data_IF_950344711994
#
_entry.id   IF_950344711994
#
_cell.length_a   1.000
_cell.length_b   1.000
_cell.length_c   1.000
_cell.angle_alpha   90.00
_cell.angle_beta   90.00
_cell.angle_gamma   90.00
#
_symmetry.space_group_name_H-M   'P 1'
#
loop_
_entity.id
_entity.type
_entity.pdbx_description
1 polymer ?
#
# COMPACT_ATOMS: atom_id res chain seq x y z
N UNK A 1 93.91 22.86 -6.07
CA UNK A 1 93.97 23.97 -7.24
C UNK A 1 93.53 23.00 -8.12
N UNK A 2 92.44 23.52 -8.75
CA UNK A 2 91.34 22.96 -10.08
C UNK A 2 91.45 21.66 -11.14
N UNK A 3 91.26 20.89 -11.56
CA UNK A 3 90.18 21.27 -12.51
C UNK A 3 89.32 19.72 -12.98
N UNK A 4 88.41 19.88 -12.56
CA UNK A 4 87.03 18.63 -13.42
C UNK A 4 87.70 18.70 -14.91
N UNK A 5 86.95 17.46 -14.98
CA UNK A 5 86.15 17.13 -16.53
C UNK A 5 86.62 15.86 -16.97
N UNK A 6 85.45 14.79 -16.76
CA UNK A 6 84.69 13.68 -17.65
C UNK A 6 83.48 12.75 -17.45
N UNK A 7 83.19 13.15 -16.62
CA UNK A 7 81.61 12.52 -15.25
C UNK A 7 80.46 13.11 -15.80
N UNK A 8 80.51 14.10 -16.61
CA UNK A 8 79.00 14.61 -17.01
C UNK A 8 78.40 13.91 -18.21
N UNK A 9 79.00 13.41 -18.88
CA UNK A 9 78.16 12.77 -20.37
C UNK A 9 77.52 11.77 -19.79
N UNK A 10 77.66 10.63 -18.79
CA UNK A 10 77.05 9.73 -18.66
C UNK A 10 75.78 9.58 -17.93
N UNK A 11 75.98 10.33 -17.00
CA UNK A 11 74.56 10.51 -16.06
C UNK A 11 73.74 11.28 -16.66
N UNK A 12 73.42 12.23 -17.59
CA UNK A 12 72.11 12.55 -18.80
C UNK A 12 72.23 12.27 -19.23
N UNK A 13 72.79 10.86 -19.66
CA UNK A 13 71.92 9.77 -20.32
C UNK A 13 71.39 8.88 -19.79
N UNK A 14 71.42 8.46 -18.63
CA UNK A 14 70.80 7.65 -17.60
C UNK A 14 69.56 8.30 -17.52
N UNK A 15 69.75 9.52 -16.94
CA UNK A 15 68.26 10.32 -16.83
C UNK A 15 67.57 10.47 -17.87
N UNK A 16 67.90 10.77 -18.92
CA UNK A 16 67.11 10.63 -20.37
C UNK A 16 66.62 9.42 -20.71
N UNK A 17 67.13 8.37 -20.29
CA UNK A 17 66.33 7.00 -20.64
C UNK A 17 65.60 7.15 -19.34
N UNK A 18 65.77 7.66 -18.35
CA UNK A 18 64.17 7.36 -16.96
C UNK A 18 63.17 7.59 -17.76
N UNK A 19 63.95 9.06 -17.61
CA UNK A 19 62.85 10.09 -18.41
C UNK A 19 61.52 9.64 -19.08
N UNK A 20 62.51 9.19 -20.23
CA UNK A 20 61.43 8.19 -21.85
C UNK A 20 60.70 7.01 -20.92
N UNK A 21 61.35 5.71 -19.92
CA UNK A 21 60.89 4.91 -19.93
C UNK A 21 59.30 5.19 -19.12
N UNK A 22 59.94 6.96 -18.18
CA UNK A 22 58.45 6.92 -17.65
C UNK A 22 57.54 7.79 -18.05
N UNK A 23 57.65 8.46 -19.08
CA UNK A 23 56.28 8.71 -20.14
C UNK A 23 55.90 7.36 -21.11
N UNK A 24 56.67 6.19 -21.49
CA UNK A 24 56.39 5.37 -21.66
C UNK A 24 55.15 4.69 -20.85
N UNK A 25 55.62 4.71 -19.33
CA UNK A 25 54.49 4.24 -18.86
C UNK A 25 53.24 5.01 -17.94
N UNK A 26 53.26 6.25 -18.33
CA UNK A 26 52.54 7.22 -18.21
C UNK A 26 51.53 7.65 -19.65
N UNK A 27 51.86 7.06 -20.74
CA UNK A 27 51.40 7.07 -22.03
C UNK A 27 50.19 6.08 -22.41
N UNK A 28 50.43 4.76 -21.91
CA UNK A 28 49.73 3.97 -21.74
C UNK A 28 48.72 3.51 -20.78
N UNK A 29 48.13 4.86 -20.86
CA UNK A 29 46.28 4.43 -19.73
C UNK A 29 45.37 3.72 -21.19
N UNK A 30 45.54 2.30 -21.19
CA UNK A 30 44.48 1.79 -22.25
C UNK A 30 43.30 2.97 -22.01
N UNK A 31 43.00 3.08 -23.55
CA UNK A 31 41.71 3.78 -23.37
C UNK A 31 40.53 3.33 -22.61
N UNK A 32 39.82 3.88 -21.63
CA UNK A 32 39.15 2.89 -20.66
C UNK A 32 37.75 2.45 -21.86
N UNK A 33 38.02 1.73 -21.86
CA UNK A 33 36.61 0.58 -23.14
C UNK A 33 35.28 1.45 -22.02
N UNK A 34 34.96 2.08 -22.70
CA UNK A 34 33.41 2.38 -22.38
C UNK A 34 32.95 1.14 -22.61
N UNK A 35 32.14 -0.07 -21.07
CA UNK A 35 32.18 -1.00 -21.25
C UNK A 35 30.54 -0.80 -21.54
N UNK A 36 30.51 -1.31 -23.00
CA UNK A 36 29.02 -1.06 -23.45
C UNK A 36 28.11 -1.82 -22.26
N UNK A 37 27.27 -1.11 -22.15
CA UNK A 37 26.03 -1.59 -21.45
C UNK A 37 25.56 -2.99 -21.34
N UNK A 38 25.67 -3.74 -20.52
CA UNK A 38 25.10 -5.63 -21.18
C UNK A 38 24.09 -5.30 -21.34
N UNK A 39 23.57 -6.39 -22.88
CA UNK A 39 21.70 -6.65 -22.56
C UNK A 39 21.79 -6.84 -21.51
N UNK A 40 20.23 -6.43 -20.88
CA UNK A 40 19.73 -7.08 -19.92
C UNK A 40 19.72 -8.58 -19.64
N UNK A 41 19.45 -9.43 -21.23
CA UNK A 41 19.67 -10.58 -21.36
C UNK A 41 21.14 -11.19 -20.88
N UNK A 42 21.91 -10.23 -20.86
CA UNK A 42 23.42 -10.81 -20.23
C UNK A 42 23.61 -10.78 -18.57
N UNK A 43 22.40 -10.07 -17.78
CA UNK A 43 22.76 -10.14 -16.27
C UNK A 43 22.27 -11.34 -15.81
N UNK A 44 23.69 -11.95 -15.02
CA UNK A 44 23.22 -13.06 -14.49
C UNK A 44 23.09 -12.28 -12.79
N UNK A 45 21.97 -12.83 -12.43
CA UNK A 45 21.84 -12.75 -11.07
C UNK A 45 22.03 -13.76 -10.18
N UNK A 46 22.90 -13.50 -8.93
CA UNK A 46 23.08 -14.62 -7.90
C UNK A 46 21.43 -15.51 -7.89
N UNK A 47 21.23 -16.70 -7.68
CA UNK A 47 20.16 -16.98 -6.94
C UNK A 47 19.67 -16.50 -5.85
N UNK A 48 18.54 -15.77 -5.58
CA UNK A 48 17.52 -15.59 -4.91
C UNK A 48 17.87 -16.54 -3.22
N UNK A 49 18.44 -15.94 -2.28
CA UNK A 49 18.54 -16.84 -0.79
C UNK A 49 16.81 -17.45 -0.65
N UNK A 50 17.13 -18.59 -0.12
CA UNK A 50 15.64 -19.05 0.07
C UNK A 50 15.07 -18.29 1.30
N UNK A 51 13.98 -17.84 0.96
CA UNK A 51 13.29 -16.94 1.69
C UNK A 51 12.60 -17.98 2.58
N UNK A 52 13.18 -17.97 3.93
CA UNK A 52 12.25 -18.24 5.17
C UNK A 52 11.21 -18.13 6.04
N UNK A 53 10.05 -18.15 5.87
CA UNK A 53 8.64 -18.05 5.86
C UNK A 53 8.70 -18.75 7.33
N UNK A 54 8.33 -17.95 8.47
CA UNK A 54 8.10 -18.29 9.74
C UNK A 54 7.24 -19.44 9.86
N UNK A 55 7.31 -20.05 11.01
CA UNK A 55 5.77 -20.58 11.32
C UNK A 55 5.26 -19.99 11.40
N UNK A 56 3.65 -20.35 11.24
CA UNK A 56 2.64 -19.76 11.29
C UNK A 56 1.47 -20.45 11.73
N UNK A 57 0.24 -20.68 12.51
CA UNK A 57 -0.62 -21.52 12.73
C UNK A 57 -1.67 -20.95 11.54
N UNK A 58 -2.67 -22.11 11.25
CA UNK A 58 -4.15 -21.40 10.29
C UNK A 58 -5.24 -22.39 10.85
N UNK A 59 -6.09 -22.01 11.16
CA UNK A 59 -7.43 -22.11 11.14
C UNK A 59 -8.62 -21.38 10.66
N UNK A 60 -9.74 -21.86 10.46
CA UNK A 60 -10.91 -21.38 10.29
C UNK A 60 -12.45 -21.38 11.25
N UNK A 61 -12.16 -20.44 11.73
CA UNK A 61 -13.90 -20.09 12.40
C UNK A 61 -15.11 -20.57 11.65
N UNK A 62 -15.81 -21.43 12.36
CA UNK A 62 -17.72 -21.85 12.31
C UNK A 62 -17.69 -20.89 11.14
N UNK A 63 -18.08 -19.44 11.20
CA UNK A 63 -18.77 -18.37 9.82
C UNK A 63 -17.69 -18.20 9.03
N UNK A 64 -16.73 -19.13 8.52
CA UNK A 64 -15.61 -18.95 7.54
C UNK A 64 -14.87 -18.42 7.89
N UNK A 65 -14.74 -17.39 8.82
CA UNK A 65 -13.15 -16.30 8.87
C UNK A 65 -12.25 -17.54 8.85
N UNK A 66 -11.18 -16.92 7.90
CA UNK A 66 -9.98 -17.45 8.24
C UNK A 66 -9.01 -16.49 8.71
N UNK A 67 -7.90 -17.79 9.98
CA UNK A 67 -7.23 -16.90 11.06
C UNK A 67 -5.65 -17.38 10.26
N UNK A 68 -4.89 -16.49 10.32
CA UNK A 68 -3.10 -17.01 10.54
C UNK A 68 -2.57 -16.16 11.69
N UNK A 69 -1.71 -16.92 12.21
CA UNK A 69 -1.56 -16.89 13.64
C UNK A 69 0.18 -16.74 13.79
N UNK A 70 1.05 -15.71 14.54
CA UNK A 70 2.45 -16.05 14.59
C UNK A 70 2.63 -15.45 16.06
N UNK A 71 3.08 -16.26 16.57
CA UNK A 71 3.27 -15.92 18.17
C UNK A 71 5.12 -15.75 17.93
N UNK A 72 5.41 -14.37 18.68
CA UNK A 72 7.10 -13.68 18.67
C UNK A 72 6.74 -13.16 20.12
N UNK A 73 7.63 -13.62 21.00
CA UNK A 73 7.84 -13.11 21.98
C UNK A 73 9.45 -11.78 22.19
N UNK A 74 10.01 -11.23 20.80
CA UNK A 74 11.03 -10.84 21.00
C UNK A 74 10.43 -9.10 21.27
N UNK A 75 9.55 -8.84 21.23
CA UNK A 75 9.26 -6.85 21.47
C UNK A 75 7.58 -7.30 22.12
N UNK A 76 6.85 -6.88 23.62
CA UNK A 76 5.59 -6.82 23.76
C UNK A 76 5.07 -5.76 23.16
N UNK A 77 4.59 -6.44 21.98
CA UNK A 77 4.13 -5.71 20.96
C UNK A 77 3.24 -6.33 19.79
N UNK A 78 1.87 -6.86 19.50
CA UNK A 78 1.08 -7.03 19.29
C UNK A 78 0.44 -6.24 17.91
N UNK A 79 0.63 -6.97 16.58
CA UNK A 79 -0.32 -6.52 15.24
C UNK A 79 -1.18 -7.58 14.49
N UNK A 80 -2.20 -7.01 14.56
CA UNK A 80 -3.21 -7.93 13.66
C UNK A 80 -3.70 -6.63 12.16
N UNK A 81 -4.13 -7.64 11.65
CA UNK A 81 -4.87 -7.17 10.39
C UNK A 81 -6.19 -8.00 9.88
N UNK A 82 -6.98 -7.63 9.95
CA UNK A 82 -8.34 -8.51 9.06
C UNK A 82 -8.59 -8.10 7.34
N UNK A 83 -8.04 -8.50 6.65
CA UNK A 83 -8.37 -7.76 5.16
C UNK A 83 -9.98 -8.13 4.88
N UNK A 84 -10.37 -7.26 4.17
CA UNK A 84 -11.72 -8.12 3.82
C UNK A 84 -11.24 -7.95 2.09
N UNK A 85 -12.75 -8.84 1.53
CA UNK A 85 -12.34 -8.67 -0.10
C UNK A 85 -13.64 -7.93 -0.27
N UNK A 86 -13.46 -6.32 -0.22
CA UNK A 86 -14.30 -5.60 -1.01
C UNK A 86 -13.78 -4.50 -0.98
N UNK A 87 -14.47 -3.36 -1.98
CA UNK A 87 -13.21 -2.07 -2.37
C UNK A 87 -14.45 -1.48 -3.11
N UNK A 88 -13.92 -0.33 -4.09
CA UNK A 88 -14.06 0.64 -4.83
C UNK A 88 -14.91 0.18 -5.78
N UNK A 89 -14.33 -1.32 -6.58
CA UNK A 89 -15.10 -1.61 -7.48
C UNK A 89 -16.82 -2.32 -7.07
N UNK A 90 -16.73 -2.65 -5.77
CA UNK A 90 -18.29 -3.20 -5.48
C UNK A 90 -19.22 -1.65 -5.27
N UNK A 91 -18.90 -0.39 -5.93
CA UNK A 91 -19.81 0.71 -5.70
C UNK A 91 -20.84 1.45 -7.10
N UNK A 92 -21.41 1.87 -6.43
CA UNK A 92 -22.68 2.38 -7.29
C UNK A 92 -22.02 3.53 -7.85
N UNK A 93 -21.85 3.17 -9.81
CA UNK A 93 -21.06 4.28 -10.58
C UNK A 93 -21.52 5.87 -10.33
N UNK A 94 -22.93 6.31 -9.52
CA UNK A 94 -23.39 7.34 -9.15
C UNK A 94 -23.23 7.52 -7.82
N UNK A 95 -22.50 6.92 -6.95
CA UNK A 95 -21.95 7.04 -5.39
C UNK A 95 -20.37 6.88 -5.59
N UNK A 96 -19.46 6.83 -6.57
CA UNK A 96 -17.99 7.14 -6.29
C UNK A 96 -17.67 7.82 -5.26
N UNK A 97 -16.63 7.01 -4.46
CA UNK A 97 -15.92 7.13 -3.17
C UNK A 97 -16.38 6.65 -2.09
N UNK A 98 -17.83 5.93 -1.84
CA UNK A 98 -18.79 4.84 -0.49
C UNK A 98 -17.72 4.46 0.02
N UNK A 99 -16.81 3.61 -1.01
CA UNK A 99 -16.02 2.22 -0.06
C UNK A 99 -14.78 3.42 0.79
N UNK A 100 -14.76 4.40 0.05
CA UNK A 100 -13.42 4.97 0.68
C UNK A 100 -13.87 5.85 1.89
N UNK A 101 -15.21 6.35 1.74
CA UNK A 101 -15.61 7.08 2.97
C UNK A 101 -16.52 6.12 4.06
N UNK A 102 -16.95 4.91 3.67
CA UNK A 102 -17.83 3.95 4.49
C UNK A 102 -15.93 2.93 5.25
N UNK A 103 -15.22 3.06 4.34
CA UNK A 103 -13.93 2.54 5.56
C UNK A 103 -12.87 3.28 6.43
N UNK A 104 -13.23 4.63 5.82
CA UNK A 104 -12.63 5.59 6.79
C UNK A 104 -13.62 5.83 8.37
N UNK A 105 -14.93 5.87 7.60
CA UNK A 105 -16.07 5.90 9.22
C UNK A 105 -16.55 4.98 10.23
N UNK A 106 -15.79 3.75 9.22
CA UNK A 106 -15.74 2.36 10.26
C UNK A 106 -15.11 3.02 11.66
N UNK A 107 -14.17 3.18 11.65
CA UNK A 107 -13.14 3.62 12.66
C UNK A 107 -13.23 5.34 13.08
N UNK A 108 -13.74 5.98 12.06
CA UNK A 108 -13.52 7.84 12.72
C UNK A 108 -15.12 7.91 13.29
N UNK A 109 -15.96 7.15 12.77
CA UNK A 109 -17.41 7.40 12.91
C UNK A 109 -17.91 6.95 14.31
N UNK A 110 -16.92 6.17 15.14
CA UNK A 110 -17.40 5.75 16.64
C UNK A 110 -17.73 4.15 16.67
N UNK A 111 -18.18 3.85 17.64
CA UNK A 111 -19.07 2.50 17.48
C UNK A 111 -19.85 2.17 17.99
N UNK A 112 -20.66 1.04 18.48
CA UNK A 112 -22.21 0.97 19.47
C UNK A 112 -21.90 1.84 20.93
N UNK A 113 -20.65 1.45 21.33
CA UNK A 113 -20.32 1.43 22.89
C UNK A 113 -19.41 3.06 22.78
N UNK A 114 -18.94 3.08 21.90
CA UNK A 114 -18.22 4.52 22.16
C UNK A 114 -18.65 5.57 20.94
N UNK A 115 -18.50 6.81 21.56
CA UNK A 115 -18.31 8.17 20.45
C UNK A 115 -17.10 8.08 19.57
N UNK A 116 -16.56 8.67 18.62
CA UNK A 116 -15.63 9.04 18.01
C UNK A 116 -14.33 9.73 18.76
N UNK A 117 -14.85 10.73 19.95
CA UNK A 117 -14.30 11.19 20.67
C UNK A 117 -13.79 10.36 21.84
N UNK A 118 -14.49 9.92 22.39
CA UNK A 118 -14.08 8.22 23.38
C UNK A 118 -13.03 7.24 23.39
N UNK A 119 -13.69 6.57 21.81
CA UNK A 119 -12.50 5.86 21.08
C UNK A 119 -11.43 6.22 21.11
N UNK A 120 -11.50 7.32 20.35
CA UNK A 120 -9.48 8.12 20.37
C UNK A 120 -8.70 8.23 21.45
N UNK A 121 -10.10 8.99 22.81
CA UNK A 121 -9.46 9.18 24.35
C UNK A 121 -8.88 7.70 24.35
N UNK A 122 -9.39 6.23 24.54
CA UNK A 122 -9.24 4.79 25.06
C UNK A 122 -7.79 4.44 24.24
N UNK A 123 -7.56 4.74 22.94
CA UNK A 123 -6.58 4.12 22.38
C UNK A 123 -5.08 5.06 22.73
N UNK A 124 -5.44 6.43 22.40
CA UNK A 124 -4.22 7.03 23.08
C UNK A 124 -3.87 6.79 24.17
N UNK A 125 -4.71 6.97 25.51
CA UNK A 125 -4.11 6.33 26.82
C UNK A 125 -3.24 4.90 26.97
N UNK A 126 -3.97 4.22 25.84
CA UNK A 126 -2.67 2.64 26.01
C UNK A 126 -1.71 2.85 24.86
N UNK A 127 -1.33 4.16 24.26
CA UNK A 127 -0.52 4.26 23.07
C UNK A 127 -0.76 3.10 22.03
N UNK A 128 -2.04 2.50 21.35
CA UNK A 128 -2.38 1.84 21.09
C UNK A 128 -3.18 2.74 19.11
N UNK A 129 -3.38 1.62 18.61
CA UNK A 129 -4.24 2.60 16.99
C UNK A 129 -5.15 1.30 16.30
N UNK A 130 -6.15 1.72 16.33
CA UNK A 130 -6.94 0.39 15.16
C UNK A 130 -7.31 1.58 13.75
N UNK A 131 -7.18 0.94 12.54
CA UNK A 131 -7.19 1.93 11.71
C UNK A 131 -7.86 1.24 10.57
N UNK A 132 -8.88 1.96 9.57
CA UNK A 132 -9.56 0.97 8.70
C UNK A 132 -9.74 1.70 7.40
N UNK A 133 -9.40 1.23 6.26
CA UNK A 133 -9.60 1.44 5.18
C UNK A 133 -10.27 0.83 4.07
N UNK A 134 -10.84 0.84 3.37
CA UNK A 134 -10.94 0.58 1.61
C UNK A 134 -10.31 0.58 0.50
N UNK A 135 -9.87 0.15 -0.28
CA UNK A 135 -9.20 0.48 -1.30
C UNK A 135 -10.05 -0.31 -2.54
N UNK A 136 -9.10 -0.16 -3.72
CA UNK A 136 -9.49 -0.41 -5.24
C UNK A 136 -10.70 -1.77 -5.52
N UNK A 137 -9.85 -2.91 -4.34
CA UNK A 137 -10.09 -4.52 -4.49
C UNK A 137 -10.56 -4.74 -3.36
N UNK A 138 -9.78 -4.71 -1.95
CA UNK A 138 -9.55 -5.06 -0.85
C UNK A 138 -9.98 -3.58 0.09
N UNK A 139 -10.32 -3.86 1.32
CA UNK A 139 -9.95 -3.36 2.45
C UNK A 139 -9.66 -3.93 3.58
N UNK A 140 -9.21 -3.00 4.83
CA UNK A 140 -8.46 -3.46 6.16
C UNK A 140 -8.86 -2.58 7.37
N UNK A 141 -9.03 -3.81 8.45
CA UNK A 141 -9.22 -2.97 9.86
C UNK A 141 -7.74 -3.66 10.33
N UNK A 142 -6.79 -2.53 11.04
CA UNK A 142 -5.67 -2.77 11.63
C UNK A 142 -5.38 -2.94 13.42
N UNK A 143 -4.98 -3.30 13.59
CA UNK A 143 -4.43 -3.01 15.07
C UNK A 143 -2.94 -2.98 15.24
N UNK A 144 -2.77 -2.53 16.37
CA UNK A 144 -1.31 -2.44 17.57
C UNK A 144 -1.59 -1.96 19.06
N UNK A 145 -1.01 -2.91 19.67
CA UNK A 145 -1.31 -2.45 21.09
C UNK A 145 0.41 -3.14 21.84
N UNK A 146 0.90 -2.88 23.01
CA UNK A 146 1.04 -3.28 24.19
C UNK A 146 0.28 -4.63 24.47
N UNK A 147 1.06 -5.84 24.79
CA UNK A 147 1.20 -7.35 25.16
C UNK A 147 -0.10 -6.83 26.31
N UNK A 148 0.40 -6.11 27.29
CA UNK A 148 -1.04 -6.21 28.38
C UNK A 148 -2.03 -5.25 28.20
N UNK A 149 -2.31 -4.60 26.91
CA UNK A 149 -3.87 -3.90 26.57
C UNK A 149 -4.16 -4.92 25.46
N UNK A 150 -3.49 -5.84 25.49
CA UNK A 150 -4.66 -6.59 24.26
C UNK A 150 -5.54 -6.95 24.03
N UNK A 151 -6.47 -7.38 25.09
CA UNK A 151 -7.53 -7.86 25.55
C UNK A 151 -8.60 -6.38 25.34
N UNK A 152 -8.59 -5.30 25.73
CA UNK A 152 -8.78 -4.00 26.14
C UNK A 152 -9.02 -3.38 24.12
N UNK A 153 -7.81 -3.52 23.33
CA UNK A 153 -7.85 -3.08 22.24
C UNK A 153 -8.38 -3.76 20.85
N UNK A 154 -7.94 -5.27 21.36
CA UNK A 154 -9.03 -6.15 20.66
C UNK A 154 -10.07 -6.23 20.85
N UNK A 155 -10.39 -5.61 21.93
CA UNK A 155 -12.37 -5.80 22.16
C UNK A 155 -12.53 -4.48 21.17
N UNK A 156 -12.01 -3.15 21.11
CA UNK A 156 -12.13 -1.96 20.21
C UNK A 156 -12.45 -2.59 18.54
N UNK A 157 -10.97 -3.16 18.44
CA UNK A 157 -10.93 -3.81 17.01
C UNK A 157 -11.55 -4.40 16.79
N UNK A 158 -11.91 -5.79 17.64
CA UNK A 158 -13.42 -6.37 16.96
C UNK A 158 -15.39 -5.65 16.79
N UNK A 159 -15.08 -4.58 17.86
CA UNK A 159 -16.20 -3.67 17.66
C UNK A 159 -16.01 -2.57 16.83
N UNK A 160 -14.96 -2.50 15.90
CA UNK A 160 -14.81 -1.31 14.96
C UNK A 160 -15.02 -2.17 13.61
N UNK A 161 -15.20 -3.24 13.39
CA UNK A 161 -15.33 -3.82 12.46
C UNK A 161 -16.73 -4.29 12.24
N UNK A 162 -17.06 -4.95 13.95
CA UNK A 162 -18.55 -5.53 13.57
C UNK A 162 -19.96 -4.46 13.76
N UNK A 163 -19.75 -3.59 14.58
CA UNK A 163 -20.54 -2.26 15.18
C UNK A 163 -20.17 -1.04 14.89
N UNK A 164 -19.79 -0.72 13.74
CA UNK A 164 -19.75 0.70 13.61
C UNK A 164 -20.51 1.40 13.72
N UNK A 165 -20.50 2.63 14.37
CA UNK A 165 -21.57 3.38 14.56
C UNK A 165 -22.02 4.43 13.34
N UNK A 166 -20.81 5.09 12.74
CA UNK A 166 -21.26 5.93 11.19
C UNK A 166 -21.72 7.22 11.85
N UNK A 167 -21.06 7.65 12.83
CA UNK A 167 -21.93 8.96 13.57
C UNK A 167 -21.65 9.90 12.42
N UNK A 168 -22.91 10.61 12.10
CA UNK A 168 -23.37 11.60 11.13
C UNK A 168 -22.68 12.64 10.85
N UNK A 169 -21.87 13.26 11.83
CA UNK A 169 -20.81 14.29 11.94
C UNK A 169 -19.57 13.78 11.46
N UNK A 170 -19.67 12.97 11.58
CA UNK A 170 -18.39 12.20 11.22
C UNK A 170 -18.28 11.97 9.28
N UNK A 171 -19.41 11.95 8.85
CA UNK A 171 -19.72 11.30 7.43
C UNK A 171 -19.68 12.85 6.64
N UNK A 172 -20.13 13.90 7.24
CA UNK A 172 -20.27 15.31 6.92
C UNK A 172 -19.04 16.09 6.72
N UNK A 173 -18.18 15.71 7.70
CA UNK A 173 -16.63 15.52 7.99
C UNK A 173 -16.22 15.77 6.61
N UNK A 174 -15.96 14.15 6.31
CA UNK A 174 -15.93 13.06 5.15
C UNK A 174 -16.13 13.69 3.80
N UNK A 175 -17.49 14.09 3.53
CA UNK A 175 -17.84 14.49 2.70
C UNK A 175 -17.68 16.22 2.25
N UNK A 176 -16.93 16.47 3.52
CA UNK A 176 -16.02 18.69 3.24
C UNK A 176 -14.67 17.99 2.81
N UNK A 177 -14.12 16.77 2.98
CA UNK A 177 -12.40 16.56 3.11
C UNK A 177 -12.60 16.27 1.69
N UNK A 178 -13.24 15.21 1.29
CA UNK A 178 -13.78 15.43 -0.51
C UNK A 178 -13.83 15.78 -1.41
N UNK A 179 -15.00 16.86 -0.73
CA UNK A 179 -14.71 18.33 -1.55
C UNK A 179 -13.75 18.81 -1.81
N UNK A 180 -12.53 18.94 -0.56
CA UNK A 180 -11.56 19.94 -0.97
C UNK A 180 -10.40 19.03 -1.37
N UNK A 181 -10.73 18.16 -1.01
CA UNK A 181 -9.35 17.37 -2.32
C UNK A 181 -10.25 17.50 -4.01
N UNK A 182 -10.93 17.35 -3.99
CA UNK A 182 -11.99 17.48 -5.43
C UNK A 182 -11.23 18.74 -5.89
N UNK A 183 -11.47 20.01 -5.01
CA UNK A 183 -10.97 21.01 -5.62
C UNK A 183 -9.43 21.51 -5.51
N UNK A 184 -8.85 20.95 -4.81
CA UNK A 184 -7.36 20.41 -5.24
C UNK A 184 -6.60 19.78 -6.02
N UNK A 185 -7.52 18.75 -6.83
CA UNK A 185 -7.04 17.09 -7.80
C UNK A 185 -6.07 18.36 -8.86
N UNK A 186 -6.29 19.32 -9.55
CA UNK A 186 -5.46 19.83 -9.98
C UNK A 186 -3.89 20.51 -10.01
N UNK A 187 -4.05 20.76 -8.74
CA UNK A 187 -2.81 21.57 -7.95
C UNK A 187 -0.87 20.66 -8.22
N UNK A 188 -1.84 19.80 -8.31
CA UNK A 188 -0.31 18.71 -9.02
C UNK A 188 -0.59 17.85 -10.47
N UNK A 189 0.07 18.74 -11.48
CA UNK A 189 0.56 18.11 -12.60
C UNK A 189 0.43 16.48 -12.62
N UNK A 190 1.70 16.33 -11.91
CA UNK A 190 1.45 14.40 -11.40
C UNK A 190 0.22 13.97 -11.30
N UNK A 191 -0.73 13.83 -10.59
CA UNK A 191 -1.64 13.52 -10.26
C UNK A 191 -2.66 13.43 -11.32
N UNK A 192 -2.56 14.70 -11.95
CA UNK A 192 -3.81 14.98 -13.40
C UNK A 192 -2.88 13.85 -14.42
N UNK A 193 -1.48 13.62 -14.66
CA UNK A 193 -1.27 12.98 -15.32
C UNK A 193 -1.37 11.37 -14.91
N UNK A 194 -1.24 11.22 -13.46
CA UNK A 194 -1.58 9.75 -13.28
C UNK A 194 -2.95 9.86 -13.51
N UNK A 195 -3.94 10.76 -13.16
CA UNK A 195 -5.58 9.82 -13.34
C UNK A 195 -5.77 9.91 -15.32
N UNK A 196 -4.97 10.87 -15.79
CA UNK A 196 -5.97 10.47 -17.13
C UNK A 196 -4.84 9.41 -17.88
N UNK A 197 -3.78 9.11 -17.42
CA UNK A 197 -3.01 7.54 -17.68
C UNK A 197 -3.84 6.13 -16.99
N UNK A 198 -4.94 6.37 -15.64
CA UNK A 198 -5.43 5.42 -15.59
C UNK A 198 -6.92 5.56 -15.87
N UNK A 199 -7.42 6.16 -16.96
CA UNK A 199 -8.71 6.32 -17.60
C UNK A 199 -8.06 5.73 -18.79
N UNK A 200 -6.58 5.51 -19.34
CA UNK A 200 -6.47 5.36 -20.51
C UNK A 200 -5.71 3.77 -20.49
N UNK A 201 -5.51 3.44 -19.59
CA UNK A 201 -5.21 1.67 -19.43
C UNK A 201 -6.36 1.65 -19.21
N UNK A 202 -7.49 1.91 -18.85
CA UNK A 202 -8.52 0.80 -17.46
C UNK A 202 -9.46 1.19 -18.39
N UNK A 203 -9.70 2.50 -19.44
CA UNK A 203 -11.15 2.91 -19.69
C UNK A 203 -12.12 3.65 -19.24
N UNK A 204 -12.79 4.58 -19.98
CA UNK A 204 -13.38 5.18 -18.65
C UNK A 204 -14.91 4.48 -18.25
N UNK A 205 -15.21 3.27 -18.55
CA UNK A 205 -16.37 2.90 -18.29
C UNK A 205 -15.89 1.86 -16.80
N UNK A 206 -14.54 1.75 -16.39
CA UNK A 206 -14.06 1.07 -15.72
C UNK A 206 -13.57 1.39 -14.16
N UNK A 207 -14.60 0.24 -13.42
CA UNK A 207 -14.50 1.21 -11.91
C UNK A 207 -12.89 1.07 -11.66
N UNK A 208 -11.66 1.20 -12.03
CA UNK A 208 -10.04 1.14 -11.88
C UNK A 208 -9.93 2.83 -12.00
N UNK A 209 -10.65 3.34 -13.04
CA UNK A 209 -10.59 4.49 -14.02
C UNK A 209 -11.82 5.15 -13.29
N UNK A 210 -12.53 5.30 -12.30
CA UNK A 210 -13.73 6.06 -11.76
C UNK A 210 -12.93 7.17 -10.93
N UNK A 211 -13.72 8.49 -10.95
CA UNK A 211 -12.99 9.53 -10.10
C UNK A 211 -14.15 10.36 -9.34
N UNK A 212 -14.03 10.51 -8.05
CA UNK A 212 -15.13 11.09 -7.37
C UNK A 212 -15.04 12.51 -7.59
N UNK A 213 -16.28 13.15 -8.41
CA UNK A 213 -16.97 13.88 -8.66
C UNK A 213 -17.78 15.24 -7.14
N UNK A 214 -18.24 16.06 -7.31
CA UNK A 214 -18.93 16.64 -6.27
C UNK A 214 -20.28 15.83 -6.72
N UNK A 215 -20.96 15.31 -7.57
CA UNK A 215 -22.72 15.06 -7.40
C UNK A 215 -22.41 13.73 -6.75
N UNK A 216 -21.36 12.81 -7.16
CA UNK A 216 -21.11 11.40 -5.97
C UNK A 216 -21.28 11.54 -4.75
N UNK A 217 -20.10 12.59 -4.27
CA UNK A 217 -20.40 13.20 -3.11
C UNK A 217 -21.76 13.48 -2.41
N UNK A 218 -22.36 14.27 -3.21
CA UNK A 218 -23.52 14.84 -2.59
C UNK A 218 -24.82 13.56 -2.61
N UNK A 219 -24.41 12.69 -3.32
CA UNK A 219 -25.54 11.64 -3.68
C UNK A 219 -25.41 10.59 -2.25
N UNK A 220 -24.15 10.29 -1.71
CA UNK A 220 -23.79 9.30 -0.31
C UNK A 220 -24.70 10.22 0.39
N UNK A 221 -24.90 9.28 1.09
CA UNK A 221 -25.80 9.15 2.29
C UNK A 221 -25.54 8.34 3.35
N UNK A 222 -25.58 8.47 4.49
CA UNK A 222 -25.34 7.89 5.66
C UNK A 222 -25.78 5.90 5.81
N UNK A 223 -27.06 6.46 5.26
CA UNK A 223 -28.02 5.32 4.87
C UNK A 223 -27.29 4.11 3.97
N UNK A 224 -26.51 4.72 2.83
CA UNK A 224 -25.83 4.30 1.96
C UNK A 224 -24.30 3.48 2.21
N UNK A 225 -23.86 4.38 3.34
CA UNK A 225 -22.82 4.05 4.15
C UNK A 225 -22.60 2.64 4.53
N UNK A 226 -23.70 2.51 5.56
CA UNK A 226 -24.32 1.71 6.17
C UNK A 226 -24.88 0.38 5.38
N UNK A 227 -25.57 0.59 4.73
CA UNK A 227 -25.92 -0.66 3.48
C UNK A 227 -24.98 -1.04 2.62
N UNK A 228 -23.76 -0.06 2.26
CA UNK A 228 -22.84 -1.16 1.78
C UNK A 228 -21.74 -1.59 2.34
N UNK A 229 -21.50 -1.09 4.15
CA UNK A 229 -21.30 -2.15 5.08
C UNK A 229 -21.65 -3.02 5.25
N UNK A 230 -22.85 -3.03 5.14
CA UNK A 230 -23.98 -4.54 5.58
C UNK A 230 -23.76 -4.96 4.20
N UNK A 231 -22.93 -4.72 3.27
CA UNK A 231 -22.93 -6.24 2.17
C UNK A 231 -20.98 -6.05 1.70
N UNK A 232 -20.92 -5.16 2.02
CA UNK A 232 -18.99 -5.64 1.91
C UNK A 232 -18.40 -5.96 3.20
N UNK A 233 -18.54 -5.98 3.97
CA UNK A 233 -18.12 -6.34 5.48
C UNK A 233 -18.06 -7.81 5.92
N UNK A 234 -18.03 -8.76 5.96
CA UNK A 234 -18.09 -10.28 5.86
C UNK A 234 -17.10 -10.96 6.39
N UNK A 235 -17.60 -11.93 7.36
CA UNK A 235 -16.67 -12.98 8.05
C UNK A 235 -16.13 -13.78 7.08
N UNK A 236 -16.76 -14.64 5.76
CA UNK A 236 -16.38 -15.54 5.17
C UNK A 236 -15.47 -14.56 3.85
N UNK A 237 -15.24 -13.43 3.61
CA UNK A 237 -14.88 -12.45 3.05
C UNK A 237 -13.28 -11.62 3.38
N UNK A 238 -13.49 -12.68 5.03
CA UNK A 238 -12.54 -11.62 5.71
C UNK A 238 -11.05 -12.58 6.30
N UNK A 239 -9.90 -12.20 6.19
CA UNK A 239 -8.44 -12.85 6.73
C UNK A 239 -8.26 -12.10 7.55
N UNK A 240 -7.95 -12.90 9.06
CA UNK A 240 -7.35 -12.23 9.97
C UNK A 240 -6.24 -12.65 10.10
N UNK A 241 -5.36 -11.89 10.11
CA UNK A 241 -3.57 -11.81 10.73
C UNK A 241 -3.25 -11.65 11.96
N UNK A 242 -2.38 -12.15 12.86
CA UNK A 242 -1.93 -11.85 14.01
C UNK A 242 -0.61 -12.18 14.05
N UNK A 243 0.15 -11.13 14.44
CA UNK A 243 1.55 -11.30 15.16
C UNK A 243 2.47 -10.43 16.13
N UNK A 244 2.89 -11.23 17.28
CA UNK A 244 3.26 -10.16 18.21
C UNK A 244 3.29 -11.45 19.13
N UNK A 245 3.77 -10.86 20.77
CA UNK A 245 4.23 -11.31 21.89
C UNK A 245 2.45 -11.53 22.86
N UNK A 246 2.07 -12.93 22.18
CA UNK A 246 0.84 -13.69 22.95
C UNK A 246 1.36 -15.20 23.34
N UNK A 247 -0.03 -15.64 23.97
CA UNK A 247 0.19 -17.01 23.45
C UNK A 247 -0.89 -17.55 22.69
N UNK A 248 -0.54 -18.44 21.91
CA UNK A 248 -1.37 -18.97 21.07
C UNK A 248 -2.69 -19.59 21.02
N UNK A 249 -3.10 -20.43 22.57
CA UNK A 249 -4.18 -20.69 22.60
C UNK A 249 -4.83 -20.06 23.39
N UNK A 250 -4.29 -18.83 24.01
CA UNK A 250 -5.23 -17.74 24.49
C UNK A 250 -5.61 -16.81 23.62
N UNK A 251 -4.81 -16.50 22.75
CA UNK A 251 -4.83 -15.43 21.23
C UNK A 251 -6.76 -15.87 20.79
N UNK A 252 -6.32 -17.46 20.67
CA UNK A 252 -7.49 -18.30 19.43
C UNK A 252 -8.86 -18.18 20.54
N UNK A 253 -8.32 -18.17 21.92
CA UNK A 253 -10.11 -18.19 22.80
C UNK A 253 -10.46 -16.63 22.09
N UNK A 254 -9.47 -15.69 22.70
CA UNK A 254 -10.15 -14.22 22.26
C UNK A 254 -10.71 -14.15 21.20
N UNK A 255 -9.65 -15.11 19.93
CA UNK A 255 -10.35 -14.72 18.42
C UNK A 255 -12.32 -15.46 18.61
N UNK A 256 -12.13 -16.04 19.08
CA UNK A 256 -13.44 -17.23 18.94
C UNK A 256 -14.68 -16.47 19.91
N UNK A 257 -13.93 -16.00 20.96
CA UNK A 257 -14.85 -15.26 21.96
C UNK A 257 -15.98 -13.69 21.34
N UNK A 258 -14.62 -13.07 20.31
CA UNK A 258 -15.22 -12.13 19.55
C UNK A 258 -15.60 -12.17 18.31
N UNK A 259 -15.14 -13.12 17.71
CA UNK A 259 -15.35 -13.44 15.68
C UNK A 259 -16.32 -14.77 15.81
N UNK A 260 -16.21 -15.92 16.62
CA UNK A 260 -16.97 -16.92 16.51
C UNK A 260 -18.53 -17.37 15.90
N UNK A 261 -19.43 -15.97 16.48
CA UNK A 261 -20.82 -15.75 16.18
C UNK A 261 -20.91 -14.31 15.42
N UNK A 262 -19.94 -14.06 15.15
CA UNK A 262 -19.66 -12.72 14.28
C UNK A 262 -21.00 -12.94 13.24
N UNK A 263 -22.50 -12.27 12.79
CA UNK A 263 -23.05 -12.65 11.84
C UNK A 263 -23.42 -11.57 11.31
N UNK A 264 -23.28 -11.19 10.12
CA UNK A 264 -23.77 -10.14 9.53
C UNK A 264 -25.13 -9.65 9.30
N UNK A 265 -25.80 -8.64 9.24
CA UNK A 265 -27.16 -8.39 9.08
C UNK A 265 -27.95 -8.33 8.00
N UNK A 266 -26.77 -8.69 6.64
CA UNK A 266 -27.42 -8.76 5.45
C UNK A 266 -26.23 -10.02 4.67
N UNK A 267 -26.85 -10.83 4.24
CA UNK A 267 -26.04 -12.05 3.54
C UNK A 267 -25.65 -11.42 2.48
N UNK A 268 -24.39 -11.34 2.49
CA UNK A 268 -23.47 -11.40 1.17
C UNK A 268 -23.74 -11.94 -0.17
N UNK A 269 -23.86 -11.20 -1.31
CA UNK A 269 -23.98 -12.25 -2.51
C UNK A 269 -23.05 -13.01 -2.72
N UNK A 270 -23.31 -13.83 -3.24
CA UNK A 270 -22.08 -15.17 -3.25
C UNK A 270 -21.19 -14.28 -4.28
N UNK A 271 -19.87 -14.66 -4.26
CA UNK A 271 -18.76 -14.21 -5.24
C UNK A 271 -19.00 -12.60 -6.41
N UNK A 272 -18.44 -11.53 -5.34
CA UNK A 272 -18.62 -10.32 -5.87
C UNK A 272 -17.39 -10.37 -7.04
N UNK A 273 -17.24 -10.77 -8.16
CA UNK A 273 -15.68 -10.88 -8.85
C UNK A 273 -15.28 -9.60 -9.09
N UNK A 274 -14.32 -9.30 -9.67
CA UNK A 274 -13.28 -8.11 -9.81
C UNK A 274 -13.58 -8.10 -11.13
N UNK A 275 -14.01 -6.84 -11.54
CA UNK A 275 -13.90 -6.12 -12.60
C UNK A 275 -12.73 -7.04 -13.91
N UNK A 276 -12.76 -7.76 -15.12
CA UNK A 276 -11.55 -7.71 -15.45
C UNK A 276 -11.29 -6.63 -16.45
N UNK A 277 -9.85 -6.00 -16.48
CA UNK A 277 -9.66 -4.90 -16.97
C UNK A 277 -9.10 -5.02 -18.80
N UNK A 278 -9.70 -4.59 -19.74
CA UNK A 278 -9.39 -4.60 -21.25
C UNK A 278 -8.58 -3.43 -21.44
N UNK A 279 -7.47 -3.79 -22.40
CA UNK A 279 -6.14 -2.79 -22.46
C UNK A 279 -7.12 -1.98 -23.51
N UNK A 280 -7.05 -0.69 -23.46
CA UNK A 280 -7.58 0.21 -24.39
C UNK A 280 -6.42 0.47 -25.20
N UNK A 281 -6.36 0.66 -26.57
CA UNK A 281 -5.47 1.08 -27.75
C UNK A 281 -4.34 1.71 -27.22
N UNK A 282 -3.08 1.15 -27.79
CA UNK A 282 -2.14 1.62 -27.55
C UNK A 282 -1.90 2.92 -28.53
N UNK A 283 -1.16 4.07 -27.87
CA UNK A 283 -0.99 5.57 -28.90
C UNK A 283 -0.44 6.35 -28.01
N UNK A 284 0.47 7.52 -28.44
CA UNK A 284 0.67 8.75 -27.25
C UNK A 284 -0.36 9.53 -27.41
N UNK A 285 -0.52 10.15 -26.22
CA UNK A 285 -1.55 11.06 -25.57
C UNK A 285 -0.49 12.55 -24.93
N UNK A 286 -1.06 13.34 -25.69
CA UNK A 286 -0.35 14.29 -24.98
C UNK A 286 -1.34 15.07 -24.67
N UNK A 287 -1.57 16.11 -22.90
CA UNK A 287 -2.07 17.57 -22.79
C UNK A 287 -1.26 18.65 -23.00
N UNK A 288 -2.20 19.55 -23.65
CA UNK A 288 -0.81 20.72 -23.69
C UNK A 288 -1.07 21.29 -22.23
N UNK A 289 0.02 21.92 -21.63
CA UNK A 289 0.15 22.80 -20.54
C UNK A 289 1.06 23.76 -20.39
N UNK A 290 0.97 24.96 -21.52
CA UNK A 290 2.22 25.59 -21.70
C UNK A 290 2.77 26.28 -20.75
N UNK A 291 1.91 26.29 -19.36
CA UNK A 291 2.37 27.13 -18.71
C UNK A 291 2.92 26.51 -17.23
N UNK A 292 3.20 25.02 -17.79
CA UNK A 292 4.08 24.47 -16.99
C UNK A 292 5.68 24.18 -17.11
N UNK A 293 6.70 24.31 -16.46
CA UNK A 293 8.08 24.46 -16.58
C UNK A 293 8.37 23.07 -16.60
N UNK A 294 7.76 22.21 -16.35
CA UNK A 294 8.09 20.36 -16.18
C UNK A 294 7.11 20.01 -17.26
N UNK A 295 7.77 18.56 -18.34
CA UNK A 295 7.19 17.63 -18.55
C UNK A 295 6.68 16.01 -17.64
N UNK A 296 5.58 16.14 -17.56
CA UNK A 296 5.50 14.91 -16.65
C UNK A 296 4.78 13.73 -17.73
N UNK A 297 5.56 12.33 -17.67
CA UNK A 297 5.30 11.19 -18.58
C UNK A 297 5.06 9.95 -18.03
N UNK A 298 4.09 9.28 -18.16
CA UNK A 298 3.77 8.04 -17.98
C UNK A 298 3.65 7.29 -19.24
N UNK A 299 4.53 5.73 -19.14
CA UNK A 299 4.71 5.14 -19.80
C UNK A 299 3.66 3.92 -19.33
N UNK A 300 2.86 2.54 -19.59
CA UNK A 300 2.94 1.48 -19.31
C UNK A 300 1.63 0.71 -20.16
N UNK A 301 1.29 -0.02 -19.87
CA UNK A 301 -0.21 -1.40 -20.15
C UNK A 301 -0.69 -1.60 -18.85
N UNK A 302 -1.55 -2.58 -18.94
CA UNK A 302 -2.41 -3.69 -18.33
C UNK A 302 -0.83 -4.57 -17.98
N UNK A 303 -1.09 -5.08 -16.38
CA UNK A 303 -0.11 -5.44 -16.14
C UNK A 303 -0.56 -7.17 -15.78
N UNK A 304 0.03 -7.94 -15.16
CA UNK A 304 -0.50 -9.40 -14.53
C UNK A 304 -1.26 -8.97 -13.24
N UNK A 305 -2.27 -10.02 -12.96
CA UNK A 305 -3.35 -10.39 -12.11
C UNK A 305 -2.18 -10.99 -10.94
N UNK A 306 -2.97 -11.02 -9.48
CA UNK A 306 -2.35 -11.58 -8.82
C UNK A 306 -2.47 -12.84 -8.25
N UNK A 307 -3.76 -13.29 -9.28
CA UNK A 307 -3.61 -14.62 -9.65
C UNK A 307 -3.12 -15.53 -10.48
N UNK A 308 -2.09 -14.40 -11.17
CA UNK A 308 -1.40 -15.12 -12.61
C UNK A 308 -0.02 -15.46 -12.18
N UNK A 309 -0.05 -17.17 -12.90
CA UNK A 309 1.61 -17.61 -12.40
C UNK A 309 2.70 -16.66 -12.89
N UNK A 310 2.54 -16.36 -13.92
CA UNK A 310 3.44 -15.17 -14.89
C UNK A 310 3.38 -13.94 -13.72
#
# INVERSE_FOLDING_TARGET
MFWFSKRRLTTSFFLALAALGLVLTLGWSKPANAVTARDYDELEFAPLGEIQIPDFERYELPNGMVVYLMEKHDLPLIRGSATFKAGEFMEPEDKTGLAGMMGEAMRTGGTASYTPDELNQFLEQRAASVETSLGATSGSASFSALSEDLADVFSIFAEVIQQPAFAPEKIDLLKSQYRGSIARRNDDPDDVTSREFRKLIYGPASPFARMVEYSDVDNISRDDVVGFYQTAIQPRSTILGISGDFDAAQMKALIEEFFADWTPSVRAKANVEVPQAQQQTNGLYVVDQPQLTQSYIHIGHLGGRLDNPD
#
